data_IF_430764007340
#
_entry.id   IF_430764007340
#
_cell.length_a   1.000
_cell.length_b   1.000
_cell.length_c   1.000
_cell.angle_alpha   90.00
_cell.angle_beta   90.00
_cell.angle_gamma   90.00
#
_symmetry.space_group_name_H-M   'P 1'
#
loop_
_entity.id
_entity.type
_entity.pdbx_description
1 polymer ?
#
# COMPACT_ATOMS: atom_id res chain seq x y z
N UNK A 1 6.12 22.32 7.54
CA UNK A 1 7.04 21.56 6.53
C UNK A 1 5.94 21.76 5.75
N UNK A 2 6.90 21.46 4.47
CA UNK A 2 6.23 21.60 3.05
C UNK A 2 6.30 20.42 2.26
N UNK A 3 5.51 19.61 1.86
CA UNK A 3 5.97 18.61 0.91
C UNK A 3 6.87 18.88 -0.17
N UNK A 4 7.62 17.88 -0.63
CA UNK A 4 9.24 17.97 -1.40
C UNK A 4 9.31 16.83 -2.04
N UNK A 5 9.84 16.65 -3.53
CA UNK A 5 10.13 15.21 -4.07
C UNK A 5 11.72 15.16 -3.10
N UNK A 6 12.11 13.95 -3.82
CA UNK A 6 13.81 14.01 -3.39
C UNK A 6 14.26 13.86 -4.85
N UNK A 7 16.31 14.00 -4.67
CA UNK A 7 16.48 13.71 -6.36
C UNK A 7 16.08 13.12 -6.90
N UNK A 8 15.77 11.55 -6.81
CA UNK A 8 15.98 10.37 -7.78
C UNK A 8 14.57 10.66 -8.18
N UNK A 9 13.29 11.04 -7.47
CA UNK A 9 12.31 11.33 -8.08
C UNK A 9 11.60 12.72 -8.72
N UNK A 10 12.59 13.64 -8.54
CA UNK A 10 12.64 14.39 -9.50
C UNK A 10 13.04 14.52 -10.58
N UNK A 11 14.65 13.42 -10.84
CA UNK A 11 15.64 13.36 -11.53
C UNK A 11 14.49 12.25 -12.70
N UNK A 12 14.04 10.95 -12.47
CA UNK A 12 12.65 10.42 -12.71
C UNK A 12 11.40 11.29 -13.69
N UNK A 13 11.54 12.27 -13.10
CA UNK A 13 10.40 13.36 -13.93
C UNK A 13 9.00 13.60 -13.24
N UNK A 14 9.03 13.01 -12.17
CA UNK A 14 8.05 12.84 -11.30
C UNK A 14 7.47 14.41 -11.04
N UNK A 15 6.15 14.63 -10.91
CA UNK A 15 5.45 16.44 -10.58
C UNK A 15 4.95 15.93 -9.26
N UNK A 16 4.72 16.96 -8.40
CA UNK A 16 4.67 16.79 -7.25
C UNK A 16 3.01 18.18 -6.98
N UNK A 17 1.70 17.60 -6.59
CA UNK A 17 0.69 18.63 -6.68
C UNK A 17 0.41 18.51 -5.06
N UNK A 18 0.75 19.29 -4.06
CA UNK A 18 0.67 19.01 -2.86
C UNK A 18 -0.46 20.59 -2.31
N UNK A 19 -1.69 19.61 -1.20
CA UNK A 19 -2.65 20.17 -1.02
C UNK A 19 -3.05 20.42 0.57
N UNK A 20 -3.58 21.98 1.35
CA UNK A 20 -3.33 21.68 2.66
C UNK A 20 -4.57 20.63 3.06
N UNK A 21 -5.79 20.78 2.06
CA UNK A 21 -6.97 20.15 2.30
C UNK A 21 -7.32 19.55 1.14
N UNK A 22 -8.14 18.26 0.66
CA UNK A 22 -8.64 17.49 -0.27
C UNK A 22 -9.89 16.54 -0.25
N UNK A 23 -10.43 16.22 -0.57
CA UNK A 23 -11.82 15.55 -0.67
C UNK A 23 -10.94 14.24 -1.13
N UNK A 24 -10.10 13.90 -1.77
CA UNK A 24 -9.04 12.89 -1.92
C UNK A 24 -8.31 12.56 -3.00
N UNK A 25 -7.31 12.43 -2.09
CA UNK A 25 -6.03 11.94 -3.67
C UNK A 25 -6.65 11.33 -4.73
N UNK A 26 -6.89 10.22 -4.83
CA UNK A 26 -6.91 9.24 -5.85
C UNK A 26 -7.85 10.00 -6.77
N UNK A 27 -9.23 10.39 -6.47
CA UNK A 27 -10.22 11.46 -7.05
C UNK A 27 -9.68 12.56 -7.57
N UNK A 28 -8.90 13.01 -6.80
CA UNK A 28 -7.92 14.27 -7.62
C UNK A 28 -7.28 14.08 -9.21
N UNK A 29 -6.41 12.93 -8.90
CA UNK A 29 -5.59 12.43 -9.41
C UNK A 29 -6.27 11.43 -10.55
N UNK A 30 -7.31 11.22 -10.34
CA UNK A 30 -8.12 10.54 -11.77
C UNK A 30 -8.83 11.85 -11.91
N UNK A 31 -9.56 12.88 -11.49
CA UNK A 31 -10.04 13.81 -12.45
C UNK A 31 -9.35 14.58 -13.19
N UNK A 32 -7.55 14.80 -12.64
CA UNK A 32 -6.56 15.07 -13.67
C UNK A 32 -6.31 14.28 -14.93
N UNK A 33 -6.66 13.01 -14.53
CA UNK A 33 -6.41 12.11 -15.96
C UNK A 33 -7.43 12.58 -17.17
N UNK A 34 -8.51 12.49 -16.11
CA UNK A 34 -9.57 12.27 -17.73
C UNK A 34 -9.54 13.83 -18.12
N UNK A 35 -8.86 14.71 -17.52
CA UNK A 35 -8.57 16.61 -17.75
C UNK A 35 -7.06 16.26 -19.39
N UNK A 36 -6.56 14.92 -18.88
CA UNK A 36 -5.72 15.05 -20.16
C UNK A 36 -3.74 15.11 -19.12
N UNK A 37 -4.09 14.84 -18.13
CA UNK A 37 -3.01 15.13 -17.26
C UNK A 37 -2.14 13.63 -17.26
N UNK A 38 -1.34 12.99 -17.77
CA UNK A 38 -0.54 12.15 -18.23
C UNK A 38 0.70 11.60 -17.13
N UNK A 39 0.94 12.49 -16.23
CA UNK A 39 1.92 11.64 -15.08
C UNK A 39 3.17 11.79 -15.48
N UNK A 40 4.32 11.42 -14.82
CA UNK A 40 4.11 11.04 -13.56
C UNK A 40 3.95 11.96 -12.35
N UNK A 41 2.68 12.38 -11.31
CA UNK A 41 2.16 13.25 -10.82
C UNK A 41 1.96 12.40 -9.67
N UNK A 42 2.70 12.73 -8.42
CA UNK A 42 2.10 12.49 -7.25
C UNK A 42 1.34 13.98 -6.68
N UNK A 43 -0.01 13.46 -5.92
CA UNK A 43 -0.88 14.37 -5.45
C UNK A 43 -0.97 14.45 -3.71
N UNK A 44 -1.06 15.11 -2.51
CA UNK A 44 -0.55 14.59 -1.63
C UNK A 44 -1.10 15.70 -0.85
N UNK A 45 -1.05 15.06 0.83
CA UNK A 45 -1.60 16.21 1.66
C UNK A 45 -1.73 15.30 3.13
N UNK A 46 -2.02 16.03 4.07
CA UNK A 46 -2.18 15.75 5.81
C UNK A 46 -3.50 15.46 5.78
N UNK A 47 -4.61 16.13 5.23
CA UNK A 47 -6.01 15.79 5.44
C UNK A 47 -6.74 15.52 4.45
N UNK A 48 -7.73 14.16 4.53
CA UNK A 48 -8.56 14.44 3.32
C UNK A 48 -10.04 14.05 4.22
N UNK A 49 -10.70 14.96 3.10
CA UNK A 49 -12.29 14.93 3.63
C UNK A 49 -13.05 13.97 2.93
N UNK A 50 -12.97 13.38 2.48
CA UNK A 50 -13.94 11.92 1.61
C UNK A 50 -12.46 10.79 1.37
N UNK A 51 -11.75 10.72 2.08
CA UNK A 51 -10.83 9.48 2.16
C UNK A 51 -11.20 8.20 1.87
N UNK A 52 -10.82 7.60 0.81
CA UNK A 52 -11.24 6.22 0.27
C UNK A 52 -10.66 5.21 0.41
N UNK A 53 -11.19 3.68 0.99
CA UNK A 53 -10.36 2.72 0.59
C UNK A 53 -10.81 1.91 0.47
N UNK A 54 -10.64 0.88 -0.10
CA UNK A 54 -11.11 -0.78 -0.72
C UNK A 54 -12.75 -0.65 -0.56
N UNK A 55 -13.50 -1.64 -0.96
CA UNK A 55 -15.23 -1.87 -1.46
C UNK A 55 -16.18 -0.57 -0.76
N UNK A 56 -15.00 0.55 -1.17
CA UNK A 56 -16.19 2.20 -0.75
C UNK A 56 -16.01 2.12 0.51
N UNK A 57 -15.06 1.82 1.45
CA UNK A 57 -15.25 1.98 2.83
C UNK A 57 -14.07 3.29 2.90
N UNK A 58 -15.01 4.12 3.97
CA UNK A 58 -13.76 5.48 3.93
C UNK A 58 -12.22 5.04 4.51
N UNK A 59 -11.36 5.79 4.23
CA UNK A 59 -10.47 6.03 4.78
C UNK A 59 -10.06 7.07 5.67
N UNK A 60 -10.04 6.84 7.16
CA UNK A 60 -10.46 7.87 8.26
C UNK A 60 -9.46 8.30 8.85
N UNK A 61 -8.49 9.00 8.39
CA UNK A 61 -7.00 9.84 9.08
C UNK A 61 -7.26 11.33 9.52
N UNK A 62 -6.84 11.00 11.24
CA UNK A 62 -6.51 12.55 12.31
C UNK A 62 -5.34 13.45 10.72
N UNK A 63 -5.99 14.49 10.77
CA UNK A 63 -5.09 15.49 10.26
C UNK A 63 -3.46 15.58 10.57
N UNK A 64 -2.54 15.19 9.39
CA UNK A 64 -1.16 15.06 9.78
C UNK A 64 -0.64 13.82 9.77
N UNK A 65 -1.56 12.74 9.63
CA UNK A 65 -1.30 11.09 8.29
C UNK A 65 -1.14 11.90 7.19
N UNK A 66 -0.39 10.88 6.40
CA UNK A 66 0.18 10.94 5.08
C UNK A 66 -0.98 10.01 4.28
N UNK A 67 -1.72 11.16 3.22
CA UNK A 67 -2.14 10.78 1.95
C UNK A 67 -1.89 10.84 0.78
N UNK A 68 -1.32 9.65 0.37
CA UNK A 68 -0.77 10.03 -0.78
C UNK A 68 -1.36 9.57 -2.12
N UNK A 69 -0.94 9.88 -3.65
CA UNK A 69 -1.57 9.44 -4.60
C UNK A 69 -0.75 9.44 -5.81
N UNK A 70 0.28 8.34 -6.79
CA UNK A 70 0.68 8.47 -7.67
C UNK A 70 0.22 7.89 -8.72
N UNK A 71 -0.20 9.18 -10.06
CA UNK A 71 -0.63 9.12 -11.49
C UNK A 71 0.09 8.77 -12.13
N UNK A 72 -0.03 7.73 -12.77
CA UNK A 72 0.90 7.14 -14.10
C UNK A 72 -0.38 6.88 -15.31
N UNK A 73 -0.02 7.52 -16.35
CA UNK A 73 -0.65 7.01 -17.57
C UNK A 73 0.66 5.89 -18.28
N UNK A 74 -0.58 4.60 -18.88
CA UNK A 74 0.71 3.39 -18.81
C UNK A 74 0.09 2.68 -20.30
N UNK A 75 0.28 1.67 -20.50
CA UNK A 75 0.29 0.85 -21.92
C UNK A 75 0.41 -0.45 -21.71
N UNK A 76 -0.39 -0.57 -20.11
CA UNK A 76 -0.70 -2.44 -19.63
C UNK A 76 -2.13 -2.59 -19.82
N UNK A 77 -2.68 -4.06 -19.62
CA UNK A 77 -3.79 -4.17 -19.28
C UNK A 77 -3.76 -4.36 -17.58
N UNK A 78 -5.14 -3.64 -17.37
CA UNK A 78 -5.43 -4.01 -16.18
C UNK A 78 -5.20 -5.08 -15.10
N UNK A 79 -4.85 -5.99 -15.84
CA UNK A 79 -4.34 -7.15 -14.74
C UNK A 79 -2.92 -7.13 -14.68
N UNK A 80 -1.76 -6.61 -15.36
CA UNK A 80 -1.07 -6.24 -14.93
C UNK A 80 -0.99 -4.87 -14.07
N UNK A 81 -1.73 -3.77 -14.36
CA UNK A 81 -1.64 -2.93 -13.43
C UNK A 81 -1.96 -2.96 -11.86
N UNK A 82 -2.71 -3.81 -11.78
CA UNK A 82 -3.47 -4.44 -10.79
C UNK A 82 -1.60 -5.01 -9.87
N UNK A 83 -0.60 -5.50 -10.53
CA UNK A 83 0.73 -6.45 -9.59
C UNK A 83 1.28 -4.84 -9.10
N UNK A 84 0.99 -3.37 -10.03
CA UNK A 84 2.03 -2.40 -9.29
C UNK A 84 1.42 -1.82 -8.09
N UNK A 85 0.57 -2.36 -7.20
CA UNK A 85 0.35 -2.57 -5.76
C UNK A 85 1.31 -3.40 -5.18
N UNK A 86 2.38 -4.41 -5.19
CA UNK A 86 3.02 -5.29 -4.96
C UNK A 86 4.25 -4.00 -4.86
N UNK A 87 4.71 -3.63 -5.66
CA UNK A 87 5.31 -2.42 -5.90
C UNK A 87 5.17 -1.01 -4.62
N UNK A 88 4.27 -0.27 -5.07
CA UNK A 88 3.72 0.43 -3.40
C UNK A 88 3.76 -0.29 -2.65
N UNK A 89 3.82 -1.42 -2.46
CA UNK A 89 3.79 -1.79 -0.50
C UNK A 89 5.39 -1.96 -0.77
N UNK A 90 5.93 -2.66 -1.50
CA UNK A 90 7.36 -2.88 -1.28
C UNK A 90 8.41 -0.96 -0.92
N UNK A 91 7.98 0.10 -1.74
CA UNK A 91 8.44 1.29 -1.78
C UNK A 91 7.75 1.69 -0.14
N UNK A 92 6.55 1.87 0.47
CA UNK A 92 6.21 2.08 1.67
C UNK A 92 7.08 1.36 2.86
N UNK A 93 7.13 -0.07 2.72
CA UNK A 93 7.66 -0.52 3.67
C UNK A 93 9.39 -0.18 3.66
N UNK A 94 9.85 -0.39 2.53
CA UNK A 94 11.77 0.60 2.45
C UNK A 94 11.44 1.72 3.23
N UNK A 95 10.40 2.72 2.60
CA UNK A 95 10.72 3.97 3.30
C UNK A 95 10.55 4.14 4.76
N UNK A 96 9.53 3.28 5.42
CA UNK A 96 9.13 3.35 6.61
C UNK A 96 10.68 2.41 7.61
N UNK A 97 10.80 1.38 6.98
CA UNK A 97 12.18 0.51 7.39
C UNK A 97 13.42 1.74 7.68
N UNK A 98 13.47 2.74 6.35
CA UNK A 98 14.89 3.06 6.38
C UNK A 98 14.60 4.63 7.91
N UNK A 99 13.54 4.82 7.88
CA UNK A 99 13.19 5.95 8.97
C UNK A 99 12.79 5.40 10.39
N UNK A 100 12.77 4.21 10.13
CA UNK A 100 12.45 3.91 11.35
C UNK A 100 14.32 3.54 12.36
N UNK A 101 14.99 3.55 11.50
CA UNK A 101 16.11 2.76 11.64
C UNK A 101 16.90 4.33 11.82
N UNK A 102 17.02 5.16 11.21
CA UNK A 102 17.04 6.66 11.50
C UNK A 102 16.94 7.30 12.70
N UNK A 103 15.63 6.99 13.12
CA UNK A 103 14.53 7.39 14.49
C UNK A 103 15.93 6.45 15.47
N UNK A 104 15.94 5.26 15.35
CA UNK A 104 16.48 4.03 16.86
C UNK A 104 18.02 5.03 16.48
N UNK A 105 18.50 4.77 15.31
CA UNK A 105 20.13 5.61 16.20
C UNK A 105 20.01 6.58 16.48
N UNK A 106 19.32 7.60 16.58
CA UNK A 106 18.91 8.62 17.41
C UNK A 106 18.34 8.47 19.37
N UNK A 107 18.07 6.64 19.12
CA UNK A 107 17.60 7.00 20.39
C UNK A 107 18.44 5.22 20.43
N UNK A 108 19.42 5.11 21.39
CA UNK A 108 20.21 4.17 21.65
C UNK A 108 19.73 3.39 22.78
N UNK A 109 19.42 2.08 21.56
CA UNK A 109 18.77 0.77 22.15
C UNK A 109 17.22 0.64 22.45
N UNK A 110 16.93 1.40 21.05
CA UNK A 110 15.46 0.25 20.50
C UNK A 110 15.63 -0.28 20.00
N UNK A 111 14.64 -1.45 19.91
CA UNK A 111 14.53 -2.79 19.09
C UNK A 111 14.09 -2.66 17.42
N UNK A 112 14.19 -3.26 16.03
CA UNK A 112 14.33 -2.17 15.28
C UNK A 112 12.73 -2.73 15.22
N UNK A 113 11.68 -1.46 14.86
CA UNK A 113 10.17 -1.94 14.29
C UNK A 113 10.08 -3.13 13.41
N UNK A 114 9.46 -3.86 13.04
CA UNK A 114 8.98 -4.68 12.33
C UNK A 114 7.88 -4.39 11.66
N UNK A 115 8.11 -4.06 9.99
CA UNK A 115 7.18 -4.11 9.22
C UNK A 115 6.64 -5.16 8.49
N UNK A 116 5.68 -6.02 8.01
CA UNK A 116 5.50 -6.70 6.97
C UNK A 116 4.29 -6.35 5.57
N UNK A 117 3.92 -6.95 4.98
CA UNK A 117 3.15 -6.76 3.90
C UNK A 117 1.92 -7.91 4.00
N UNK A 118 0.52 -7.55 4.14
CA UNK A 118 -0.24 -7.70 4.06
C UNK A 118 -0.86 -8.18 3.02
N UNK A 119 -1.48 -9.20 2.67
CA UNK A 119 -2.13 -9.13 0.74
C UNK A 119 -3.84 -8.64 1.57
N UNK A 120 -4.30 -7.93 0.48
CA UNK A 120 -3.35 -7.69 -1.02
C UNK A 120 -2.88 -6.51 -1.09
N UNK A 121 -3.16 -5.36 -0.01
CA UNK A 121 -2.81 -4.31 -0.04
C UNK A 121 -2.72 -3.08 1.36
N UNK A 122 -2.47 -3.85 2.67
CA UNK A 122 -1.98 -3.57 3.73
C UNK A 122 -0.83 -3.39 4.16
N UNK A 123 -0.02 -2.53 4.54
CA UNK A 123 1.01 -2.18 5.57
C UNK A 123 1.42 -2.39 6.80
N UNK A 124 1.62 -3.40 7.79
CA UNK A 124 1.66 -4.02 9.08
C UNK A 124 2.92 -3.15 9.49
N UNK A 125 2.88 -2.56 11.26
CA UNK A 125 4.16 -2.32 12.24
C UNK A 125 3.37 -3.58 13.05
N UNK A 126 4.71 -3.94 13.69
CA UNK A 126 4.04 -5.10 15.06
C UNK A 126 2.73 -5.77 14.99
N UNK A 127 2.57 -6.14 14.01
CA UNK A 127 1.16 -6.90 13.45
C UNK A 127 -0.12 -6.01 13.75
N UNK A 128 -0.29 -4.75 13.50
CA UNK A 128 -1.08 -4.09 13.53
C UNK A 128 -0.81 -2.91 12.28
N UNK A 129 -1.96 -2.74 11.29
CA UNK A 129 -2.29 -2.01 10.68
C UNK A 129 -1.93 -0.35 10.52
N UNK A 130 -0.81 -0.45 9.95
CA UNK A 130 -0.45 0.86 9.37
C UNK A 130 -0.72 1.69 8.20
N UNK A 131 -0.80 1.45 7.69
CA UNK A 131 -1.10 2.10 6.30
C UNK A 131 -2.04 1.09 5.32
N UNK A 132 -3.08 1.21 4.32
CA UNK A 132 -3.49 0.52 3.30
C UNK A 132 -2.90 1.56 2.10
N UNK A 133 -3.11 0.65 0.66
CA UNK A 133 -2.92 0.96 -0.42
C UNK A 133 -4.33 0.60 -2.06
N UNK A 134 -4.78 1.63 -1.90
CA UNK A 134 -5.76 1.46 -2.69
C UNK A 134 -5.30 2.09 -4.20
N UNK A 135 -5.14 0.75 -5.35
CA UNK A 135 -5.48 1.28 -6.69
C UNK A 135 -6.44 1.11 -7.61
N UNK A 136 -6.48 2.48 -8.00
CA UNK A 136 -8.40 2.71 -9.47
C UNK A 136 -7.02 2.75 -10.50
N UNK A 137 -7.85 2.26 -11.89
CA UNK A 137 -7.43 2.37 -12.80
C UNK A 137 -8.86 2.59 -13.98
N UNK A 138 -8.49 3.76 -15.00
CA UNK A 138 -9.43 4.24 -15.71
C UNK A 138 -8.83 4.15 -16.92
N UNK A 139 -9.52 3.78 -18.54
CA UNK A 139 -9.10 3.73 -19.35
C UNK A 139 -9.35 5.13 -19.72
N UNK A 140 -8.32 5.67 -20.34
CA UNK A 140 -8.28 7.31 -20.76
C UNK A 140 -7.96 7.11 -22.84
N UNK A 141 -8.29 8.42 -23.05
CA UNK A 141 -7.55 8.59 -24.58
C UNK A 141 -6.38 7.93 -24.72
N UNK A 142 -6.13 7.47 -26.15
CA UNK A 142 -5.06 6.39 -26.62
C UNK A 142 -5.20 5.26 -26.45
N UNK A 143 -6.06 4.69 -26.13
CA UNK A 143 -5.97 2.92 -25.48
C UNK A 143 -5.12 2.96 -24.73
N UNK A 144 -5.19 3.70 -23.36
CA UNK A 144 -3.99 4.01 -21.97
C UNK A 144 -5.11 4.06 -20.85
N UNK A 145 -3.99 3.09 -19.61
CA UNK A 145 -4.68 3.23 -18.79
C UNK A 145 -3.86 4.25 -17.98
N UNK A 146 -4.74 5.29 -17.00
CA UNK A 146 -4.60 6.00 -16.01
C UNK A 146 -4.82 4.96 -14.66
N UNK A 147 -3.39 4.88 -14.26
CA UNK A 147 -3.64 4.11 -13.12
C UNK A 147 -3.27 5.25 -12.02
N UNK A 148 -3.47 4.58 -10.96
CA UNK A 148 -3.50 5.88 -9.87
C UNK A 148 -3.26 4.45 -8.44
N UNK A 149 -2.25 5.22 -7.91
CA UNK A 149 -2.22 4.07 -6.73
C UNK A 149 -2.00 5.23 -5.22
N UNK A 150 -2.82 5.27 -4.45
CA UNK A 150 -3.13 5.50 -3.41
C UNK A 150 -2.49 4.62 -1.78
N UNK A 151 -1.76 5.57 -1.26
CA UNK A 151 -1.10 5.49 0.40
C UNK A 151 -1.41 6.11 0.95
N UNK A 152 -2.43 5.33 1.62
CA UNK A 152 -2.72 6.33 3.61
C UNK A 152 -1.94 5.66 4.54
N UNK A 153 -1.51 6.51 5.32
CA UNK A 153 -0.40 6.12 6.54
C UNK A 153 -0.63 6.83 7.72
N UNK A 154 -0.93 5.94 8.48
CA UNK A 154 -0.86 6.57 10.05
C UNK A 154 0.55 7.00 10.71
N UNK A 155 0.88 8.56 10.31
CA UNK A 155 1.74 8.94 11.08
C UNK A 155 1.63 9.00 12.32
N UNK A 156 0.52 9.59 12.61
CA UNK A 156 0.20 11.00 13.98
C UNK A 156 -0.82 9.98 15.30
N UNK A 157 -1.88 9.29 14.19
CA UNK A 157 -2.73 8.72 14.96
C UNK A 157 -3.20 7.76 14.20
N UNK A 158 -3.95 6.76 14.95
CA UNK A 158 -4.11 5.42 14.16
C UNK A 158 -5.87 5.95 14.58
N UNK A 159 -6.95 5.19 13.69
CA UNK A 159 -8.39 5.25 13.82
C UNK A 159 -8.87 3.98 15.57
N UNK A 160 -9.82 4.86 15.58
CA UNK A 160 -9.97 3.33 16.87
C UNK A 160 -11.22 3.05 16.56
N UNK A 161 -11.27 1.45 17.17
CA UNK A 161 -12.39 0.76 16.68
C UNK A 161 -12.30 0.02 15.26
N UNK A 162 -11.39 -0.14 14.73
CA UNK A 162 -11.39 -1.04 13.48
C UNK A 162 -11.41 -2.63 13.49
N UNK A 163 -11.84 -2.90 12.85
CA UNK A 163 -11.80 -4.18 12.60
C UNK A 163 -10.80 -5.13 12.74
N UNK A 164 -9.43 -4.59 11.75
CA UNK A 164 -8.27 -4.89 12.30
C UNK A 164 -7.19 -3.77 13.29
N UNK A 165 -6.44 -4.79 14.09
CA UNK A 165 -6.02 -3.20 14.60
C UNK A 165 -4.94 -2.42 14.07
N UNK A 166 -4.95 -1.19 14.54
CA UNK A 166 -4.51 -0.20 13.70
C UNK A 166 -3.48 0.12 14.81
N UNK A 167 -2.08 1.17 13.97
CA UNK A 167 -1.39 1.50 14.95
C UNK A 167 -0.36 2.99 13.81
N UNK A 168 -0.19 3.93 14.85
CA UNK A 168 0.63 4.62 13.87
C UNK A 168 2.06 5.29 14.50
N UNK A 169 2.89 5.58 13.17
CA UNK A 169 4.14 5.90 13.74
C UNK A 169 4.59 6.36 15.18
N UNK A 170 3.69 7.34 15.49
CA UNK A 170 3.83 7.99 16.48
C UNK A 170 3.60 7.38 18.49
N UNK A 171 2.57 6.31 17.95
CA UNK A 171 2.60 4.83 18.78
C UNK A 171 3.43 4.05 18.69
N UNK A 172 4.28 4.18 17.87
CA UNK A 172 5.37 2.98 17.65
C UNK A 172 6.62 4.17 18.35
N UNK A 173 6.51 5.06 18.60
CA UNK A 173 8.02 6.02 18.99
C UNK A 173 8.36 6.56 17.38
N UNK A 174 7.84 6.61 16.53
CA UNK A 174 9.27 6.73 15.52
C UNK A 174 8.07 8.20 15.07
N UNK A 175 8.81 9.29 15.48
CA UNK A 175 8.04 10.86 15.43
C UNK A 175 9.18 11.34 14.17
N UNK A 176 8.29 11.14 13.07
CA UNK A 176 8.42 11.85 11.98
C UNK A 176 7.40 12.50 11.13
N UNK A 177 7.34 13.42 10.44
CA UNK A 177 6.52 14.10 9.66
C UNK A 177 5.93 13.16 8.67
N UNK A 178 4.72 13.35 8.21
CA UNK A 178 3.81 12.93 6.57
C UNK A 178 4.82 13.75 5.56
N UNK A 179 5.74 15.13 5.17
CA UNK A 179 6.39 15.46 4.19
C UNK A 179 7.80 14.33 4.37
N UNK A 180 7.77 13.63 5.81
CA UNK A 180 9.39 13.47 5.44
C UNK A 180 9.50 12.11 5.00
N UNK A 181 7.79 11.18 5.16
CA UNK A 181 7.82 10.02 4.90
C UNK A 181 7.26 10.05 3.68
N UNK A 182 6.57 11.03 3.06
CA UNK A 182 6.29 10.93 1.79
C UNK A 182 7.99 11.12 0.88
N UNK A 183 8.73 12.31 1.17
CA UNK A 183 9.73 12.13 0.20
C UNK A 183 11.00 10.68 0.14
N UNK A 184 10.25 9.87 1.41
CA UNK A 184 11.23 8.77 1.73
C UNK A 184 10.48 8.31 0.54
N UNK A 185 9.46 7.88 0.47
CA UNK A 185 8.12 6.58 -0.39
C UNK A 185 8.26 7.31 -1.83
N UNK A 186 8.85 8.52 -1.84
CA UNK A 186 8.72 8.52 -3.45
C UNK A 186 10.09 8.37 -4.19
N UNK A 187 10.91 8.63 -3.20
CA UNK A 187 12.51 7.88 -3.17
C UNK A 187 12.00 6.33 -3.70
N UNK A 188 11.56 5.43 -2.95
CA UNK A 188 12.10 4.47 -2.98
C UNK A 188 11.24 3.85 -4.09
N UNK A 189 9.63 4.81 -4.41
CA UNK A 189 8.93 4.28 -5.41
C UNK A 189 9.59 4.11 -6.64
N UNK A 190 10.24 5.20 -7.18
CA UNK A 190 11.21 5.35 -8.18
C UNK A 190 11.78 3.57 -8.36
N UNK A 191 12.71 2.96 -7.44
CA UNK A 191 13.44 1.83 -7.54
C UNK A 191 12.37 0.99 -7.91
N UNK A 192 11.25 0.67 -6.89
CA UNK A 192 10.76 -0.41 -7.18
C UNK A 192 9.50 -0.12 -8.28
N UNK A 193 9.01 0.92 -8.69
CA UNK A 193 8.72 1.14 -10.22
C UNK A 193 9.21 0.52 -11.29
N UNK A 194 10.42 0.64 -11.24
CA UNK A 194 11.42 0.69 -12.33
C UNK A 194 11.42 -0.66 -12.30
N UNK A 195 12.32 -1.71 -11.18
CA UNK A 195 12.43 -3.08 -11.00
C UNK A 195 11.05 -3.43 -11.64
N UNK A 196 9.76 -3.14 -11.61
CA UNK A 196 8.10 -3.37 -11.65
C UNK A 196 8.20 -3.40 -13.45
N UNK A 197 8.46 -2.75 -14.02
CA UNK A 197 8.75 -2.59 -14.88
C UNK A 197 7.46 -2.80 -16.56
N UNK A 198 6.70 -2.18 -16.13
CA UNK A 198 5.20 -2.81 -16.79
C UNK A 198 4.87 -4.00 -16.67
N UNK A 199 5.53 -4.48 -15.54
CA UNK A 199 4.51 -5.75 -15.40
C UNK A 199 5.94 -6.59 -15.25
N UNK A 200 6.54 -6.40 -16.63
CA UNK A 200 7.92 -7.50 -17.05
C UNK A 200 8.77 -7.81 -15.76
N UNK A 201 9.21 -6.94 -14.87
CA UNK A 201 9.63 -7.03 -13.83
C UNK A 201 9.01 -8.17 -12.29
N UNK A 202 7.83 -8.29 -12.90
CA UNK A 202 6.74 -8.55 -11.43
C UNK A 202 7.30 -9.82 -10.38
N UNK A 203 8.34 -10.19 -11.59
CA UNK A 203 8.57 -11.60 -10.82
C UNK A 203 9.81 -11.89 -9.63
N UNK A 204 10.66 -10.80 -9.51
CA UNK A 204 11.62 -10.04 -8.86
C UNK A 204 10.05 -9.63 -7.67
N UNK A 205 9.61 -8.40 -8.25
CA UNK A 205 8.30 -7.90 -7.30
C UNK A 205 8.18 -8.60 -6.25
N UNK A 206 7.33 -9.52 -6.93
CA UNK A 206 6.93 -10.51 -6.04
C UNK A 206 7.66 -11.38 -5.55
N UNK A 207 9.32 -11.40 -5.64
CA UNK A 207 10.14 -12.54 -4.88
C UNK A 207 10.53 -11.53 -3.69
N UNK A 208 10.80 -10.40 -3.70
CA UNK A 208 10.91 -9.40 -2.79
C UNK A 208 9.78 -9.15 -1.95
N UNK A 209 8.29 -9.08 -2.01
CA UNK A 209 6.87 -8.94 -1.64
C UNK A 209 7.30 -9.95 -0.85
N UNK A 210 7.17 -11.43 -1.20
CA UNK A 210 7.14 -12.81 -0.52
C UNK A 210 7.47 -12.46 0.69
N UNK A 211 9.35 -12.38 0.70
CA UNK A 211 10.20 -12.14 1.74
C UNK A 211 9.91 -10.86 3.05
N UNK A 212 9.01 -10.25 2.87
CA UNK A 212 8.60 -9.74 3.63
C UNK A 212 6.94 -9.65 4.18
N UNK A 213 6.07 -10.52 3.61
CA UNK A 213 5.30 -10.90 3.74
C UNK A 213 4.58 -11.94 4.97
N UNK A 214 3.40 -10.79 5.17
CA UNK A 214 2.67 -11.26 6.96
C UNK A 214 2.16 -12.62 5.78
N UNK A 215 2.39 -13.49 7.15
CA UNK A 215 1.30 -15.00 7.47
C UNK A 215 1.98 -16.30 6.68
N UNK A 216 2.72 -15.84 5.43
CA UNK A 216 2.62 -17.02 4.33
C UNK A 216 3.53 -18.44 5.78
N UNK A 217 2.80 -19.27 5.19
CA UNK A 217 2.86 -20.55 5.87
C UNK A 217 2.06 -20.64 6.77
N UNK A 218 1.06 -19.48 7.28
CA UNK A 218 -0.08 -19.53 8.50
C UNK A 218 -1.34 -19.59 8.23
N UNK A 219 -2.16 -20.67 8.92
CA UNK A 219 -3.39 -20.69 8.75
C UNK A 219 -4.13 -19.40 8.22
N UNK A 220 -4.79 -19.40 6.99
CA UNK A 220 -5.86 -18.44 6.75
C UNK A 220 -7.39 -18.36 6.62
N UNK A 221 -7.81 -17.31 7.09
CA UNK A 221 -9.49 -17.89 6.16
C UNK A 221 -9.45 -16.61 5.60
N UNK A 222 -10.34 -16.97 4.42
CA UNK A 222 -10.53 -15.92 3.76
C UNK A 222 -11.93 -15.32 3.18
N UNK A 223 -12.70 -14.48 3.14
CA UNK A 223 -13.62 -14.07 3.02
C UNK A 223 -14.21 -13.31 1.54
N UNK A 224 -15.04 -13.99 0.34
CA UNK A 224 -14.84 -13.15 -0.88
C UNK A 224 -15.96 -12.87 -1.29
N UNK A 225 -16.85 -12.03 -0.75
CA UNK A 225 -18.56 -12.38 -0.65
C UNK A 225 -18.98 -13.18 0.36
N UNK A 226 -19.50 -14.19 -0.70
CA UNK A 226 -20.31 -15.02 -0.04
C UNK A 226 -19.63 -16.33 0.24
N UNK A 227 -18.52 -16.36 -0.19
CA UNK A 227 -17.66 -17.83 0.22
C UNK A 227 -16.76 -17.69 1.03
N UNK A 228 -16.46 -18.75 1.51
CA UNK A 228 -15.42 -18.68 2.60
C UNK A 228 -14.28 -19.54 2.41
N UNK A 229 -13.19 -19.49 2.02
CA UNK A 229 -11.56 -20.51 1.78
C UNK A 229 -10.80 -20.47 3.20
N UNK A 230 -11.10 -22.08 3.75
CA UNK A 230 -9.66 -22.04 4.84
C UNK A 230 -8.83 -22.56 3.97
N UNK A 231 -7.40 -22.56 4.79
CA UNK A 231 -6.54 -23.14 4.36
C UNK A 231 -4.96 -22.50 5.24
N UNK A 232 -4.03 -22.58 4.73
CA UNK A 232 -2.62 -22.33 4.99
C UNK A 232 -1.95 -21.11 3.66
N UNK A 233 -1.71 -20.21 3.88
CA UNK A 233 -1.40 -19.12 3.15
C UNK A 233 -0.10 -19.68 2.34
N UNK A 234 -0.02 -20.18 1.26
CA UNK A 234 1.02 -21.10 -0.03
C UNK A 234 1.79 -20.07 -0.24
N UNK A 235 1.45 -19.19 -0.89
CA UNK A 235 2.47 -18.13 -1.86
C UNK A 235 1.74 -16.93 -2.56
N UNK A 236 2.09 -16.49 -3.46
CA UNK A 236 1.84 -15.68 -4.44
C UNK A 236 2.06 -15.86 -5.67
N UNK A 237 1.11 -15.97 -6.76
CA UNK A 237 1.25 -16.60 -7.85
C UNK A 237 1.88 -15.51 -8.91
N UNK A 238 2.37 -15.92 -10.06
CA UNK A 238 2.82 -15.28 -11.50
C UNK A 238 1.43 -13.80 -11.79
N UNK A 239 0.74 -14.05 -11.20
CA UNK A 239 -0.66 -12.92 -11.23
C UNK A 239 -0.84 -12.06 -10.35
N UNK A 240 -0.39 -12.39 -9.06
CA UNK A 240 -0.99 -11.38 -7.77
C UNK A 240 -1.81 -11.90 -6.96
N UNK A 241 -2.13 -12.97 -7.32
CA UNK A 241 -3.33 -13.99 -6.63
C UNK A 241 -2.60 -14.62 -5.48
N UNK A 242 -3.82 -14.34 -4.36
CA UNK A 242 -3.28 -15.16 -2.72
C UNK A 242 -3.04 -16.88 -3.57
N UNK A 243 -2.24 -17.76 -3.04
CA UNK A 243 -2.49 -18.93 -2.85
C UNK A 243 -2.78 -19.61 -1.39
N UNK A 244 -3.99 -20.64 -1.13
CA UNK A 244 -4.63 -21.14 -0.45
C UNK A 244 -4.13 -22.67 -0.88
N UNK A 245 -3.65 -23.16 0.20
CA UNK A 245 -3.13 -24.38 0.37
C UNK A 245 -4.47 -25.23 1.48
N UNK A 246 -5.63 -25.94 0.71
CA UNK A 246 -6.87 -26.29 1.39
C UNK A 246 -6.35 -27.91 2.20
N UNK A 247 -6.91 -28.08 3.27
CA UNK A 247 -6.36 -29.15 3.88
C UNK A 247 -6.63 -30.60 3.25
N UNK A 248 -7.00 -30.38 2.30
CA UNK A 248 -7.34 -31.27 1.79
C UNK A 248 -5.74 -31.83 -0.18
N UNK A 249 -5.00 -30.68 0.68
CA UNK A 249 -4.08 -30.15 -0.19
C UNK A 249 -3.87 -29.64 -1.76
N UNK A 250 -5.45 -29.22 -1.76
CA UNK A 250 -5.87 -28.32 -3.22
C UNK A 250 -5.24 -26.97 -3.25
N UNK A 251 -4.90 -26.02 -4.25
CA UNK A 251 -3.97 -24.79 -4.27
C UNK A 251 -5.42 -24.06 -4.89
N UNK A 252 -6.14 -23.10 -4.28
CA UNK A 252 -7.23 -21.96 -4.35
C UNK A 252 -6.39 -20.56 -5.12
N UNK A 253 -7.20 -19.90 -6.11
CA UNK A 253 -6.15 -18.68 -6.24
C UNK A 253 -7.18 -18.21 -5.56
N UNK A 254 -7.36 -16.72 -4.92
CA UNK A 254 -7.74 -15.88 -4.79
C UNK A 254 -7.60 -14.54 -5.25
N UNK A 255 -7.97 -13.87 -6.08
CA UNK A 255 -7.66 -12.40 -6.94
C UNK A 255 -8.23 -11.34 -5.41
N UNK A 256 -9.41 -11.19 -4.89
CA UNK A 256 -9.66 -10.48 -4.00
C UNK A 256 -10.24 -10.90 -2.32
N UNK A 257 -10.22 -10.52 -2.17
CA UNK A 257 -10.72 -10.58 -0.64
C UNK A 257 -10.49 -10.51 0.66
N UNK A 258 -10.96 -10.70 1.74
CA UNK A 258 -10.74 -9.82 3.32
C UNK A 258 -9.99 -11.46 4.06
N UNK A 259 -8.20 -11.31 4.07
CA UNK A 259 -7.65 -12.05 4.91
C UNK A 259 -7.80 -11.64 6.21
N UNK A 260 -8.14 -12.95 7.09
CA UNK A 260 -7.77 -13.29 8.59
C UNK A 260 -6.89 -14.11 8.99
N UNK A 261 -6.11 -13.97 9.36
CA UNK A 261 -4.87 -14.79 10.33
C UNK A 261 -5.16 -15.64 11.14
N UNK A 262 -5.38 -16.69 11.74
CA UNK A 262 -5.58 -17.66 12.33
C UNK A 262 -6.30 -19.14 12.26
N UNK A 263 -7.55 -19.70 12.62
CA UNK A 263 -8.51 -20.48 13.02
C UNK A 263 -9.33 -19.96 12.16
N UNK A 264 -10.92 -20.22 11.65
CA UNK A 264 -12.11 -20.33 11.57
C UNK A 264 -12.58 -19.85 13.02
N UNK A 265 -12.21 -20.73 14.15
CA UNK A 265 -12.87 -20.67 15.44
C UNK A 265 -12.12 -19.42 15.89
N UNK A 266 -11.00 -19.00 15.65
CA UNK A 266 -10.29 -17.58 16.06
C UNK A 266 -10.88 -16.70 15.18
N UNK A 267 -11.10 -16.58 14.58
CA UNK A 267 -11.70 -15.47 13.33
C UNK A 267 -13.23 -15.38 13.65
N UNK A 268 -14.57 -15.95 14.49
CA UNK A 268 -15.64 -16.09 14.79
C UNK A 268 -15.70 -15.31 16.20
N UNK A 269 -14.60 -15.02 16.64
CA UNK A 269 -14.45 -14.96 18.00
C UNK A 269 -14.13 -13.01 18.26
N UNK A 270 -14.37 -12.38 17.00
CA UNK A 270 -13.54 -11.48 16.92
C UNK A 270 -14.50 -10.09 16.47
#
# INVERSE_FOLDING_TARGET
MTFSLGPQATSAGYRLAAFDQIGSTNAEAMARARDGERGPTWFVTTEQTAGRGRRQRAWVAPRGNLASSVLEVMDVSPAVAATLGFAAGLSLESALQRLSVEANLRRAGAEPLKFALKWPNDVLAERQKLSGILLEAEAVAGDRLAVVVGIGTNVIAAPAGTPTPATSLAALGVHVGAEELFKALAEAWVEFRGIWDNGRGFGEIRKAWLARAFGVGEPVVIKTGTTTVEGTFDTIDDTGCLIVRTAEGKRVAITAGEVYFGTAASVGAA
#
